data_IF_010506475118
#
_entry.id   IF_010506475118
#
_cell.length_a   1.000
_cell.length_b   1.000
_cell.length_c   1.000
_cell.angle_alpha   90.00
_cell.angle_beta   90.00
_cell.angle_gamma   90.00
#
_symmetry.space_group_name_H-M   'P 1'
#
loop_
_entity.id
_entity.type
_entity.pdbx_description
1 polymer ?
#
# COMPACT_ATOMS: atom_id res chain seq x y z
N UNK A 1 -31.95 7.72 18.79
CA UNK A 1 -31.03 9.14 19.76
C UNK A 1 -29.86 8.63 19.27
N UNK A 2 -29.02 10.52 18.84
CA UNK A 2 -28.04 10.83 18.32
C UNK A 2 -26.40 10.82 19.71
N UNK A 3 -25.49 9.66 19.32
CA UNK A 3 -25.10 9.73 20.24
C UNK A 3 -24.55 11.42 20.70
N UNK A 4 -24.02 11.74 22.24
CA UNK A 4 -23.47 13.45 22.07
C UNK A 4 -21.98 12.84 21.54
N UNK A 5 -21.54 13.80 20.67
CA UNK A 5 -20.29 13.71 20.04
C UNK A 5 -19.72 12.95 19.32
N UNK A 6 -20.67 12.13 18.43
CA UNK A 6 -20.62 11.01 17.36
C UNK A 6 -19.65 11.75 15.93
N UNK A 7 -20.42 13.19 15.64
CA UNK A 7 -19.24 13.31 14.33
C UNK A 7 -18.11 13.57 14.85
N UNK A 8 -17.57 14.52 15.95
CA UNK A 8 -16.50 14.27 16.42
C UNK A 8 -15.44 13.16 16.66
N UNK A 9 -16.44 12.44 17.26
CA UNK A 9 -15.63 11.42 17.34
C UNK A 9 -15.00 10.04 15.60
N UNK A 10 -16.48 10.43 14.82
CA UNK A 10 -15.84 9.76 13.69
C UNK A 10 -14.62 11.02 12.95
N UNK A 11 -14.77 11.72 13.35
CA UNK A 11 -13.71 12.62 12.50
C UNK A 11 -12.38 12.49 13.30
N UNK A 12 -12.62 12.25 14.73
CA UNK A 12 -10.84 11.90 15.23
C UNK A 12 -10.48 10.65 14.56
N UNK A 13 -11.01 9.71 14.14
CA UNK A 13 -11.36 8.45 14.12
C UNK A 13 -10.44 8.64 12.76
N UNK A 14 -10.65 9.16 11.82
CA UNK A 14 -10.04 9.55 10.45
C UNK A 14 -8.90 10.34 10.63
N UNK A 15 -8.09 10.68 11.62
CA UNK A 15 -6.86 11.53 11.77
C UNK A 15 -6.00 10.43 11.85
N UNK A 16 -4.59 10.54 11.72
CA UNK A 16 -3.34 9.87 11.49
C UNK A 16 -2.34 9.96 12.29
N UNK A 17 -1.71 9.24 12.72
CA UNK A 17 -0.66 9.29 13.83
C UNK A 17 0.43 10.32 13.74
N UNK A 18 1.15 10.55 12.57
CA UNK A 18 1.53 11.70 12.01
C UNK A 18 1.07 13.19 12.24
N UNK A 19 -0.25 12.88 11.73
CA UNK A 19 -0.77 13.92 12.11
C UNK A 19 -1.23 14.42 13.45
N UNK A 20 -1.34 13.96 14.06
CA UNK A 20 -1.67 14.38 15.45
C UNK A 20 -0.53 14.37 16.50
N UNK A 21 0.93 13.61 15.64
CA UNK A 21 2.24 14.15 16.37
C UNK A 21 2.46 15.22 15.59
N UNK A 22 2.19 16.40 14.48
CA UNK A 22 2.73 17.30 13.80
C UNK A 22 1.85 18.65 14.86
N UNK A 23 0.38 18.20 14.65
CA UNK A 23 -0.68 19.23 15.52
C UNK A 23 0.12 19.69 17.18
N UNK A 24 0.24 18.32 17.85
CA UNK A 24 0.70 18.31 19.28
C UNK A 24 2.40 19.23 19.03
N UNK A 25 3.35 19.20 18.38
CA UNK A 25 3.83 19.97 17.72
C UNK A 25 4.08 21.48 17.63
N UNK A 26 3.13 21.88 16.96
CA UNK A 26 2.63 23.59 16.86
C UNK A 26 1.83 24.19 17.66
N UNK A 27 1.08 23.09 17.86
CA UNK A 27 0.01 23.74 19.40
C UNK A 27 0.75 24.58 20.07
N UNK A 28 -0.21 25.90 20.19
CA UNK A 28 0.10 26.88 21.61
C UNK A 28 -1.32 26.89 22.42
N UNK A 29 -1.85 26.15 22.59
CA UNK A 29 -3.21 26.56 23.26
C UNK A 29 -2.90 26.78 24.84
N UNK A 30 -3.98 28.10 25.33
CA UNK A 30 -3.84 28.53 26.46
C UNK A 30 -4.71 28.07 27.68
N UNK A 31 -5.88 27.20 26.72
CA UNK A 31 -6.53 26.61 27.24
C UNK A 31 -6.40 24.89 27.16
N UNK A 32 -5.84 24.63 28.39
CA UNK A 32 -5.76 22.80 28.81
C UNK A 32 -6.45 22.06 28.59
N UNK A 33 -8.14 22.67 28.13
CA UNK A 33 -9.08 21.02 28.16
C UNK A 33 -8.71 21.16 26.63
N UNK A 34 -8.45 22.28 25.57
CA UNK A 34 -8.52 21.61 24.07
C UNK A 34 -6.99 21.16 24.02
N UNK A 35 -6.28 21.15 24.52
CA UNK A 35 -4.53 20.36 24.78
C UNK A 35 -5.22 18.95 24.83
N UNK A 36 -5.85 18.57 26.33
CA UNK A 36 -5.94 17.42 26.64
C UNK A 36 -7.24 16.52 26.10
N UNK A 37 -8.15 17.29 25.08
CA UNK A 37 -8.76 16.58 23.69
C UNK A 37 -7.57 16.32 23.05
N UNK A 38 -6.86 16.92 22.42
CA UNK A 38 -5.69 16.65 20.78
C UNK A 38 -4.62 15.55 21.74
N UNK A 39 -3.70 15.48 22.80
CA UNK A 39 -3.63 14.49 23.50
C UNK A 39 -4.27 13.12 23.14
N UNK A 40 -5.36 13.35 23.63
CA UNK A 40 -6.64 11.89 23.75
C UNK A 40 -6.79 11.48 22.20
N UNK A 41 -6.74 12.84 21.53
CA UNK A 41 -7.05 12.01 19.81
C UNK A 41 -5.45 11.41 19.74
N UNK A 42 -4.56 11.95 19.73
CA UNK A 42 -3.19 11.60 19.42
C UNK A 42 -3.24 10.19 20.11
N UNK A 43 -3.33 10.23 21.10
CA UNK A 43 -3.75 8.69 21.93
C UNK A 43 -4.55 7.49 21.56
N UNK A 44 -5.57 8.10 21.13
CA UNK A 44 -6.79 7.09 20.11
C UNK A 44 -5.95 6.80 19.18
N UNK A 45 -5.39 8.22 17.84
CA UNK A 45 -4.88 7.30 16.83
C UNK A 45 -3.58 6.55 16.39
N UNK A 46 -2.81 6.14 18.04
CA UNK A 46 -1.71 5.56 18.11
C UNK A 46 -2.15 4.03 18.34
N UNK A 47 -3.19 4.19 19.29
CA UNK A 47 -4.00 3.05 20.24
C UNK A 47 -5.20 2.26 19.53
N UNK A 48 -4.95 1.92 18.35
CA UNK A 48 -6.40 1.44 17.19
C UNK A 48 -7.72 0.79 17.56
N UNK A 49 -6.70 -0.32 19.03
CA UNK A 49 -7.54 -1.00 19.69
C UNK A 49 -7.79 -1.03 20.84
N UNK A 50 -7.26 0.14 21.09
CA UNK A 50 -7.87 0.80 22.70
C UNK A 50 -8.44 2.01 22.88
N UNK A 51 -9.38 2.01 22.44
CA UNK A 51 -10.37 3.37 21.68
C UNK A 51 -10.48 4.21 23.46
N UNK A 52 -10.42 4.95 23.51
CA UNK A 52 -10.84 5.86 25.13
C UNK A 52 -12.00 7.24 24.68
N UNK A 53 -13.17 7.10 25.04
CA UNK A 53 -14.04 8.13 25.00
C UNK A 53 -13.63 9.18 25.24
N UNK A 54 -14.53 10.13 24.22
CA UNK A 54 -14.42 11.61 24.81
C UNK A 54 -15.49 11.58 25.26
N UNK A 55 -14.53 12.81 26.38
CA UNK A 55 -15.87 13.80 27.94
C UNK A 55 -16.91 13.84 27.32
N UNK A 56 -18.33 13.88 27.86
CA UNK A 56 -19.32 14.25 27.49
C UNK A 56 -19.57 15.18 27.96
N UNK A 57 -18.92 16.26 29.20
CA UNK A 57 -19.12 17.13 29.80
C UNK A 57 -18.74 18.49 29.75
N UNK A 58 -17.81 18.35 28.94
CA UNK A 58 -16.56 19.15 28.11
C UNK A 58 -17.56 20.26 26.86
N UNK A 59 -17.89 21.22 27.17
CA UNK A 59 -18.39 22.19 26.39
C UNK A 59 -18.34 21.44 24.70
N UNK A 60 -19.32 21.45 23.97
CA UNK A 60 -19.21 21.06 22.57
C UNK A 60 -18.47 22.51 21.61
N UNK A 61 -18.82 23.53 21.87
CA UNK A 61 -17.77 24.49 21.14
C UNK A 61 -16.42 24.16 20.86
N UNK A 62 -15.75 23.79 22.37
CA UNK A 62 -14.73 22.90 22.62
C UNK A 62 -13.86 22.24 21.11
N UNK A 63 -15.01 21.32 21.56
CA UNK A 63 -14.75 20.04 19.98
C UNK A 63 -14.89 20.99 18.77
N UNK A 64 -15.85 20.97 18.35
CA UNK A 64 -16.16 22.17 17.16
C UNK A 64 -15.02 22.92 16.70
N UNK A 65 -14.34 23.75 17.76
CA UNK A 65 -13.24 25.01 17.64
C UNK A 65 -12.07 23.78 17.18
N UNK A 66 -11.63 22.64 18.16
CA UNK A 66 -10.64 22.03 17.90
C UNK A 66 -10.48 21.67 16.14
N UNK A 67 -11.58 20.76 16.07
CA UNK A 67 -11.87 20.09 14.96
C UNK A 67 -11.42 21.12 13.51
N UNK A 68 -11.80 22.06 13.60
CA UNK A 68 -11.97 23.48 12.91
C UNK A 68 -10.25 23.79 12.48
N UNK A 69 -9.60 24.34 13.96
CA UNK A 69 -8.35 24.38 13.86
C UNK A 69 -7.40 23.30 13.69
N UNK A 70 -7.94 22.04 13.78
CA UNK A 70 -7.27 20.95 12.97
C UNK A 70 -7.04 20.51 11.30
N UNK A 71 -8.21 21.02 10.91
CA UNK A 71 -8.28 20.92 9.25
C UNK A 71 -7.20 21.83 8.48
N UNK A 72 -7.95 23.47 9.14
CA UNK A 72 -7.08 24.38 8.71
C UNK A 72 -5.59 24.36 9.15
N UNK A 73 -4.73 23.67 10.06
CA UNK A 73 -3.88 23.45 10.58
C UNK A 73 -3.32 22.04 9.44
N UNK A 74 -3.32 20.93 9.27
CA UNK A 74 -2.89 19.94 8.11
C UNK A 74 -3.25 20.41 6.44
N UNK A 75 -4.95 21.30 6.48
CA UNK A 75 -4.80 21.68 4.64
C UNK A 75 -3.57 22.39 4.35
N UNK A 76 -3.15 23.54 5.19
CA UNK A 76 -1.85 24.24 6.02
C UNK A 76 -0.97 24.01 4.88
N UNK A 77 -0.55 22.81 5.28
CA UNK A 77 0.92 22.62 5.13
C UNK A 77 0.56 21.02 3.84
N UNK A 78 -0.87 20.66 3.78
CA UNK A 78 -0.83 19.43 2.30
C UNK A 78 -0.45 19.98 0.99
N UNK A 79 0.59 19.14 0.93
CA UNK A 79 0.91 19.21 -0.77
C UNK A 79 -0.34 19.01 -1.51
N UNK A 80 -0.95 18.20 -1.70
CA UNK A 80 -1.94 18.27 -2.65
C UNK A 80 -3.09 18.55 -2.75
N UNK A 81 -3.29 19.78 -1.50
CA UNK A 81 -4.02 21.09 -1.60
C UNK A 81 -3.50 22.41 -2.25
N UNK A 82 -2.01 22.60 -1.96
CA UNK A 82 -1.13 23.11 -2.55
C UNK A 82 -1.42 22.97 -3.83
N UNK A 83 -1.41 21.64 -4.57
CA UNK A 83 -1.21 21.43 -6.15
C UNK A 83 -2.57 21.61 -6.76
N UNK A 84 -3.63 21.25 -6.07
CA UNK A 84 -4.69 22.04 -6.78
C UNK A 84 -4.93 23.43 -6.96
N UNK A 85 -4.71 24.03 -5.62
CA UNK A 85 -4.34 25.20 -5.71
C UNK A 85 -3.74 26.17 -7.02
N UNK A 86 -2.37 25.24 -7.33
CA UNK A 86 -1.88 25.85 -8.77
C UNK A 86 -2.09 25.37 -9.76
N UNK A 87 -3.21 24.06 -9.85
CA UNK A 87 -3.63 23.90 -11.01
C UNK A 87 -5.23 24.76 -11.48
N UNK A 88 -5.67 25.59 -10.41
CA UNK A 88 -6.40 26.25 -10.57
C UNK A 88 -6.00 27.62 -10.89
N UNK A 89 -5.22 27.88 -10.50
CA UNK A 89 -4.43 29.32 -11.15
C UNK A 89 -4.14 29.50 -12.26
N UNK A 90 -3.30 27.90 -12.84
CA UNK A 90 -2.76 28.05 -14.07
C UNK A 90 -4.20 28.29 -15.15
N UNK A 91 -5.20 27.60 -15.07
CA UNK A 91 -6.33 27.31 -15.65
C UNK A 91 -6.53 28.85 -16.01
N UNK A 92 -6.95 29.48 -14.53
CA UNK A 92 -7.21 30.65 -14.73
C UNK A 92 -6.49 31.56 -15.52
N UNK A 93 -5.19 31.74 -15.52
CA UNK A 93 -4.60 32.96 -16.31
C UNK A 93 -3.93 32.19 -17.91
N UNK A 94 -4.71 30.95 -17.96
CA UNK A 94 -4.87 30.47 -19.42
C UNK A 94 -5.87 30.95 -20.49
N UNK A 95 -6.71 31.45 -19.66
CA UNK A 95 -8.07 31.10 -19.44
C UNK A 95 -8.28 32.88 -19.56
N UNK A 96 -7.35 33.59 -18.90
CA UNK A 96 -7.84 34.97 -18.48
C UNK A 96 -8.67 35.57 -18.07
N UNK A 97 -9.10 34.30 -16.75
CA UNK A 97 -10.32 34.63 -15.71
C UNK A 97 -9.89 34.81 -14.64
N UNK A 98 -8.56 34.70 -14.06
CA UNK A 98 -8.27 35.45 -12.83
C UNK A 98 -8.44 36.26 -12.42
N UNK A 99 -8.91 36.46 -11.24
CA UNK A 99 -9.44 37.59 -10.39
C UNK A 99 -8.81 38.69 -9.35
N UNK A 100 -8.63 39.68 -9.34
CA UNK A 100 -7.07 40.54 -8.66
C UNK A 100 -7.18 39.87 -7.30
N UNK A 101 -8.13 39.10 -5.84
CA UNK A 101 -7.60 38.66 -5.00
C UNK A 101 -6.68 37.08 -5.02
N UNK A 102 -6.99 36.38 -5.94
CA UNK A 102 -6.04 35.86 -6.88
C UNK A 102 -4.65 36.29 -7.32
N UNK A 103 -5.26 37.14 -8.22
CA UNK A 103 -3.47 37.68 -8.72
C UNK A 103 -2.38 38.20 -7.05
N UNK A 104 -3.27 38.88 -6.34
CA UNK A 104 -2.50 39.31 -5.14
C UNK A 104 -2.14 37.65 -3.99
N UNK A 105 -2.58 36.85 -4.18
CA UNK A 105 -2.21 36.04 -3.28
C UNK A 105 -1.18 35.62 -4.01
N UNK A 106 -1.61 34.52 -5.41
CA UNK A 106 -0.20 34.47 -6.17
C UNK A 106 0.97 35.44 -6.28
N UNK A 107 1.24 36.52 -5.79
CA UNK A 107 2.14 37.47 -5.81
C UNK A 107 2.33 37.49 -4.51
N UNK A 108 1.95 37.43 -3.34
CA UNK A 108 2.40 36.93 -1.83
C UNK A 108 2.76 35.69 -1.89
N UNK A 109 2.20 34.60 -2.63
CA UNK A 109 2.96 33.32 -2.41
C UNK A 109 4.89 33.41 -3.15
N UNK A 110 4.83 34.00 -4.01
CA UNK A 110 6.19 34.42 -4.99
C UNK A 110 7.22 35.10 -3.96
N UNK A 111 6.19 36.08 -3.07
CA UNK A 111 7.67 36.88 -2.19
C UNK A 111 7.84 35.98 -1.29
N UNK A 112 6.57 35.45 -0.53
CA UNK A 112 7.14 34.55 0.55
C UNK A 112 7.99 33.63 0.31
N UNK A 113 7.95 33.13 -0.85
CA UNK A 113 8.59 32.05 -1.41
C UNK A 113 10.03 31.64 -0.78
N UNK A 114 10.80 31.28 0.29
CA UNK A 114 12.17 30.71 0.71
C UNK A 114 12.18 29.45 0.47
N UNK A 115 12.26 28.24 0.60
CA UNK A 115 12.17 27.10 0.26
C UNK A 115 11.46 26.28 -0.91
N UNK A 116 12.84 25.25 -1.44
CA UNK A 116 12.26 24.24 -2.29
C UNK A 116 10.83 23.39 -1.75
N UNK A 117 9.68 23.84 -2.17
CA UNK A 117 8.71 23.13 -1.44
C UNK A 117 8.49 21.08 -2.47
N UNK A 118 7.30 21.11 -2.30
CA UNK A 118 7.05 19.47 -2.29
C UNK A 118 6.92 19.60 -4.50
N UNK A 119 6.58 20.52 -4.95
CA UNK A 119 6.16 20.70 -5.98
C UNK A 119 6.37 21.85 -6.91
N UNK A 120 7.88 22.35 -6.48
CA UNK A 120 8.52 23.32 -6.99
C UNK A 120 8.17 23.34 -8.52
N UNK A 121 9.13 22.53 -9.01
CA UNK A 121 9.17 22.66 -10.60
C UNK A 121 7.43 23.01 -11.39
N UNK A 122 6.09 22.65 -10.60
CA UNK A 122 5.19 23.13 -11.00
C UNK A 122 4.11 24.45 -10.56
N UNK A 123 5.09 24.88 -9.38
CA UNK A 123 4.90 26.40 -8.74
C UNK A 123 5.91 27.49 -10.02
N UNK A 124 7.40 26.87 -10.38
CA UNK A 124 8.09 27.58 -10.99
C UNK A 124 7.61 27.86 -12.77
N UNK A 125 7.15 27.02 -12.84
CA UNK A 125 6.22 26.81 -14.30
C UNK A 125 5.03 28.07 -14.35
N UNK A 126 3.84 27.89 -13.18
CA UNK A 126 3.38 28.75 -13.23
C UNK A 126 3.60 30.33 -12.81
N UNK A 127 4.63 30.71 -12.28
CA UNK A 127 5.07 32.09 -12.31
C UNK A 127 5.78 32.06 -13.57
N UNK A 128 6.46 31.19 -14.35
CA UNK A 128 7.04 31.89 -15.59
C UNK A 128 5.49 32.11 -16.92
N UNK A 129 4.26 31.29 -16.50
CA UNK A 129 3.05 31.42 -17.42
C UNK A 129 2.42 32.70 -17.16
N UNK A 130 2.39 33.34 -15.14
CA UNK A 130 1.98 34.23 -14.99
C UNK A 130 2.51 35.87 -15.57
N UNK A 131 3.94 35.29 -15.37
CA UNK A 131 4.96 36.70 -16.33
C UNK A 131 4.83 36.74 -17.33
N UNK A 132 4.49 36.12 -18.37
CA UNK A 132 3.85 36.00 -19.26
C UNK A 132 2.48 36.60 -19.69
N UNK A 133 1.28 36.53 -18.91
CA UNK A 133 0.28 36.99 -18.76
C UNK A 133 0.40 38.27 -17.82
N UNK A 134 1.30 39.08 -17.56
CA UNK A 134 1.68 40.11 -16.75
C UNK A 134 2.21 40.92 -18.24
N UNK A 135 3.18 40.34 -18.62
CA UNK A 135 3.77 41.41 -19.88
C UNK A 135 3.16 41.91 -20.86
N UNK A 136 2.57 41.13 -21.12
CA UNK A 136 1.52 41.43 -22.60
C UNK A 136 0.38 42.38 -21.60
N UNK A 137 0.01 43.13 -20.66
CA UNK A 137 -1.01 43.70 -19.74
C UNK A 137 -0.46 44.46 -19.50
N UNK A 138 1.15 45.24 -19.38
CA UNK A 138 2.28 46.03 -19.24
C UNK A 138 2.19 46.25 -17.52
N UNK A 139 1.81 45.29 -16.31
CA UNK A 139 2.04 45.22 -15.57
C UNK A 139 3.17 45.33 -14.89
N UNK A 140 4.20 45.97 -15.27
CA UNK A 140 5.75 45.84 -14.83
C UNK A 140 5.81 46.01 -13.48
N UNK A 141 5.36 46.32 -12.37
CA UNK A 141 5.91 46.15 -10.95
C UNK A 141 5.67 44.71 -10.60
N UNK A 142 4.59 43.85 -11.02
CA UNK A 142 4.54 42.57 -10.66
C UNK A 142 4.86 41.96 -11.71
N UNK A 143 5.32 42.25 -12.83
CA UNK A 143 5.91 41.15 -13.78
C UNK A 143 7.51 41.06 -13.50
N UNK A 144 8.48 42.56 -13.00
CA UNK A 144 9.89 42.58 -11.98
C UNK A 144 9.70 41.51 -11.32
N UNK A 145 8.61 41.57 -10.30
CA UNK A 145 8.32 40.32 -9.14
C UNK A 145 8.61 39.04 -9.64
N UNK A 146 8.11 38.02 -10.80
CA UNK A 146 7.51 37.21 -11.00
C UNK A 146 9.26 36.89 -11.57
N UNK A 147 10.14 37.82 -12.62
CA UNK A 147 11.04 37.60 -13.49
C UNK A 147 12.07 37.47 -12.24
N UNK A 148 12.22 38.52 -11.00
CA UNK A 148 13.34 38.20 -10.12
C UNK A 148 13.08 36.88 -9.74
N UNK A 149 11.94 36.40 -9.48
CA UNK A 149 11.75 34.67 -8.82
C UNK A 149 12.53 34.00 -9.96
N UNK A 150 11.79 33.54 -10.84
CA UNK A 150 12.02 33.33 -11.84
C UNK A 150 14.01 33.04 -12.45
N UNK A 151 14.67 34.06 -12.48
CA UNK A 151 16.09 34.11 -12.55
C UNK A 151 16.94 33.90 -11.33
N UNK A 152 16.01 33.92 -9.80
CA UNK A 152 16.87 33.53 -8.95
C UNK A 152 16.85 31.76 -8.43
N UNK A 153 15.78 31.26 -9.43
CA UNK A 153 15.29 29.83 -9.28
C UNK A 153 15.61 28.80 -10.24
N UNK A 154 16.17 29.17 -11.48
CA UNK A 154 16.16 28.91 -12.42
C UNK A 154 17.41 27.40 -12.79
N UNK A 155 18.75 28.07 -12.10
CA UNK A 155 19.15 26.31 -11.68
C UNK A 155 18.77 25.68 -11.11
N UNK A 156 18.25 25.42 -10.15
CA UNK A 156 16.98 24.31 -9.39
C UNK A 156 16.04 24.21 -10.14
N UNK A 157 15.60 24.75 -11.09
CA UNK A 157 14.50 23.82 -11.93
C UNK A 157 14.88 23.63 -12.97
N UNK A 158 16.03 23.93 -13.47
CA UNK A 158 16.94 23.05 -14.67
C UNK A 158 16.94 21.58 -14.12
N UNK A 159 18.24 21.70 -13.30
CA UNK A 159 18.37 20.33 -12.13
C UNK A 159 16.87 19.64 -12.16
N UNK A 160 15.86 19.87 -10.77
CA UNK A 160 15.19 19.50 -10.80
C UNK A 160 14.27 18.66 -12.01
N UNK A 161 14.01 19.48 -13.16
CA UNK A 161 13.66 19.01 -14.46
C UNK A 161 14.41 17.45 -15.07
N UNK A 162 16.04 18.03 -14.65
CA UNK A 162 16.77 16.52 -15.40
C UNK A 162 16.37 15.27 -14.56
N UNK A 163 16.91 15.85 -12.95
CA UNK A 163 16.12 14.50 -12.61
C UNK A 163 15.08 13.73 -12.70
N UNK A 164 13.59 14.51 -12.70
CA UNK A 164 12.60 14.19 -13.27
C UNK A 164 12.56 13.25 -14.24
N UNK A 165 13.20 13.79 -15.41
CA UNK A 165 13.39 13.06 -16.60
C UNK A 165 13.88 11.54 -16.68
N UNK A 166 15.22 11.57 -15.75
CA UNK A 166 16.30 10.27 -15.18
C UNK A 166 15.50 9.49 -14.58
N UNK A 167 14.48 9.73 -13.71
CA UNK A 167 13.68 9.07 -13.00
C UNK A 167 13.03 8.03 -13.67
N UNK A 168 12.03 8.80 -15.37
CA UNK A 168 11.55 8.01 -15.64
C UNK A 168 12.10 6.97 -16.61
N UNK A 169 13.42 7.42 -16.93
CA UNK A 169 13.87 6.11 -17.08
C UNK A 169 14.81 5.27 -16.87
N UNK A 170 14.75 4.98 -14.94
CA UNK A 170 15.58 4.50 -13.77
C UNK A 170 13.47 3.27 -13.85
N UNK A 171 12.91 4.04 -13.96
CA UNK A 171 10.80 3.71 -13.89
C UNK A 171 11.35 2.73 -14.96
N UNK A 172 11.24 2.88 -16.54
CA UNK A 172 11.53 1.73 -17.36
C UNK A 172 11.98 0.29 -16.70
N UNK A 173 13.43 0.75 -16.38
CA UNK A 173 14.22 -0.68 -16.59
C UNK A 173 14.03 -1.13 -15.04
N UNK A 174 13.22 -0.65 -13.94
CA UNK A 174 12.69 -1.38 -12.53
C UNK A 174 11.58 -2.19 -13.11
N UNK A 175 10.97 -1.36 -13.51
CA UNK A 175 9.58 -2.41 -14.23
C UNK A 175 9.25 -3.50 -14.99
N UNK A 176 10.46 -3.24 -15.65
CA UNK A 176 10.94 -4.30 -16.95
C UNK A 176 11.51 -5.46 -16.24
N UNK A 177 12.24 -5.22 -15.55
CA UNK A 177 12.92 -6.16 -14.36
C UNK A 177 11.78 -7.72 -13.88
N UNK A 178 10.69 -6.81 -12.89
CA UNK A 178 9.40 -7.04 -12.64
C UNK A 178 9.05 -7.92 -13.59
N UNK A 179 8.85 -7.74 -14.99
CA UNK A 179 7.98 -8.34 -15.64
C UNK A 179 8.68 -9.48 -16.65
N UNK A 180 9.90 -9.26 -16.89
CA UNK A 180 10.83 -10.10 -17.78
C UNK A 180 11.53 -10.93 -17.14
N UNK A 181 11.96 -10.76 -15.66
CA UNK A 181 12.81 -11.41 -14.70
C UNK A 181 14.49 -11.40 -15.49
N UNK A 182 14.68 -10.00 -16.21
CA UNK A 182 16.01 -10.29 -17.00
C UNK A 182 16.91 -9.13 -16.39
N UNK A 183 17.89 -8.84 -16.33
CA UNK A 183 18.75 -7.41 -16.13
C UNK A 183 19.10 -6.65 -14.90
N UNK A 184 20.16 -6.31 -14.64
CA UNK A 184 20.18 -5.63 -12.96
C UNK A 184 19.66 -4.11 -12.94
N UNK A 185 18.72 -4.20 -12.56
CA UNK A 185 18.36 -2.39 -11.75
C UNK A 185 19.50 -1.85 -10.77
N UNK A 186 19.88 -2.87 -10.06
CA UNK A 186 20.74 -2.58 -8.96
C UNK A 186 21.30 -1.57 -9.11
N UNK A 187 22.09 -1.08 -10.11
CA UNK A 187 22.65 -0.13 -10.05
C UNK A 187 22.01 1.68 -10.52
N UNK A 188 21.52 1.21 -10.43
CA UNK A 188 19.89 2.69 -10.16
C UNK A 188 20.09 2.99 -8.27
N UNK A 189 20.73 1.93 -7.32
CA UNK A 189 20.58 2.10 -6.27
C UNK A 189 21.32 3.44 -5.82
N UNK A 190 22.44 3.59 -5.68
CA UNK A 190 23.33 4.83 -5.10
C UNK A 190 22.78 6.35 -5.62
N UNK A 191 22.36 6.13 -7.12
CA UNK A 191 21.98 7.69 -7.68
C UNK A 191 21.02 8.12 -7.16
N UNK A 192 19.70 6.84 -7.02
CA UNK A 192 18.57 6.91 -6.14
C UNK A 192 18.62 7.48 -4.66
N UNK A 193 19.50 6.48 -4.48
CA UNK A 193 19.79 7.12 -2.76
C UNK A 193 20.42 8.90 -2.55
N UNK A 194 20.77 8.96 -3.51
CA UNK A 194 21.69 10.73 -3.52
C UNK A 194 20.26 11.45 -3.51
N UNK A 195 19.40 11.48 -4.51
CA UNK A 195 18.31 11.83 -4.93
C UNK A 195 17.33 11.85 -3.80
N UNK A 196 17.10 11.30 -3.11
CA UNK A 196 15.94 11.31 -2.04
C UNK A 196 16.70 11.53 -1.34
N UNK A 197 17.97 11.61 -0.81
CA UNK A 197 19.00 12.64 0.43
C UNK A 197 19.38 14.28 0.14
N UNK A 198 18.87 14.45 -1.23
CA UNK A 198 19.60 15.97 -1.66
C UNK A 198 18.18 17.03 -1.46
N UNK A 199 18.34 17.69 -0.24
CA UNK A 199 17.47 18.70 0.18
C UNK A 199 17.43 19.79 -0.75
N UNK A 200 18.46 20.01 -1.78
CA UNK A 200 18.30 21.00 -2.96
C UNK A 200 17.49 20.08 -3.80
N UNK A 201 16.73 19.17 -3.84
CA UNK A 201 15.75 18.78 -4.86
C UNK A 201 14.63 19.14 -4.14
N UNK A 202 13.66 19.08 -5.38
CA UNK A 202 12.11 19.14 -4.86
C UNK A 202 11.51 17.98 -4.36
N UNK A 203 10.72 18.15 -3.68
CA UNK A 203 9.87 16.86 -2.56
C UNK A 203 9.18 15.53 -3.70
N UNK A 204 8.94 16.36 -4.96
CA UNK A 204 8.25 15.10 -5.65
C UNK A 204 9.23 14.21 -6.07
N UNK A 205 10.64 14.94 -6.47
CA UNK A 205 11.84 14.25 -7.12
C UNK A 205 12.14 13.09 -6.05
N UNK A 206 12.69 13.63 -4.72
CA UNK A 206 12.80 13.21 -3.75
C UNK A 206 11.84 11.98 -3.11
N UNK A 207 10.64 11.98 -3.00
CA UNK A 207 9.23 10.93 -2.89
C UNK A 207 9.43 9.64 -3.55
N UNK A 208 9.70 10.21 -5.42
CA UNK A 208 9.74 9.60 -6.48
C UNK A 208 11.25 8.61 -6.75
N UNK A 209 11.69 9.18 -6.06
CA UNK A 209 12.96 8.02 -6.13
C UNK A 209 13.13 7.16 -4.89
N UNK A 210 12.64 7.21 -3.69
CA UNK A 210 11.79 6.53 -2.85
C UNK A 210 11.10 5.47 -2.56
N UNK A 211 10.39 5.76 -3.67
CA UNK A 211 9.18 5.13 -4.39
C UNK A 211 10.08 3.79 -5.44
N UNK A 212 10.82 4.39 -5.72
CA UNK A 212 11.96 3.31 -7.10
C UNK A 212 12.67 2.29 -5.74
N UNK A 213 13.04 3.10 -4.93
CA UNK A 213 14.37 2.55 -3.90
C UNK A 213 13.62 1.50 -3.28
N UNK A 214 12.34 1.45 -3.18
CA UNK A 214 11.53 0.54 -2.58
C UNK A 214 10.94 -1.16 -3.35
N UNK A 215 11.06 -0.65 -4.58
CA UNK A 215 10.85 -1.70 -5.37
C UNK A 215 12.16 -2.62 -5.76
N UNK A 216 13.12 -1.99 -6.01
CA UNK A 216 14.57 -2.13 -6.21
C UNK A 216 15.07 -3.46 -4.71
N UNK A 217 14.79 -2.59 -3.27
CA UNK A 217 15.09 -3.22 -2.03
C UNK A 217 13.97 -4.57 -1.73
N UNK A 218 12.48 -4.40 -2.18
CA UNK A 218 11.99 -5.82 -2.05
C UNK A 218 12.09 -6.61 -3.50
N UNK A 219 12.42 -6.21 -4.35
CA UNK A 219 13.28 -7.18 -5.28
C UNK A 219 14.38 -7.91 -5.14
N UNK A 220 15.22 -7.47 -4.36
CA UNK A 220 16.49 -7.57 -4.36
C UNK A 220 16.89 -7.91 -3.09
N UNK A 221 15.82 -8.12 -2.19
CA UNK A 221 15.35 -8.41 -0.69
C UNK A 221 16.38 -7.85 0.42
N UNK A 222 16.63 -6.68 0.18
CA UNK A 222 17.84 -5.67 0.84
C UNK A 222 16.38 -4.82 1.76
N UNK A 223 16.19 -5.34 2.15
CA UNK A 223 14.79 -4.77 3.67
C UNK A 223 15.94 -4.15 4.54
N UNK A 224 16.63 -4.50 4.58
CA UNK A 224 17.24 -3.23 6.07
C UNK A 224 17.74 -1.99 5.31
N UNK A 225 18.12 -1.98 4.47
CA UNK A 225 18.19 -0.79 3.84
C UNK A 225 17.27 0.06 3.34
N UNK A 226 15.98 -0.48 3.28
CA UNK A 226 14.47 -0.09 2.52
C UNK A 226 14.26 0.40 4.55
N UNK A 227 14.46 -0.04 5.51
CA UNK A 227 13.94 0.37 6.77
C UNK A 227 14.55 1.43 7.01
N UNK A 228 15.79 2.04 6.75
CA UNK A 228 17.14 3.18 7.53
C UNK A 228 15.90 4.47 6.90
N UNK A 229 15.79 4.24 5.41
CA UNK A 229 15.04 5.37 4.79
C UNK A 229 13.75 5.42 5.01
N UNK A 230 12.88 5.07 5.86
CA UNK A 230 11.40 4.76 6.15
C UNK A 230 11.16 5.42 7.58
N UNK A 231 12.62 4.83 8.10
CA UNK A 231 12.79 5.73 9.45
C UNK A 231 13.27 7.03 9.22
N UNK A 232 13.89 7.49 8.27
CA UNK A 232 13.80 8.76 7.77
C UNK A 232 12.72 9.72 7.57
N UNK A 233 11.77 8.97 6.45
CA UNK A 233 10.73 9.96 6.00
C UNK A 233 9.52 9.69 7.54
N UNK A 234 9.21 8.81 8.19
CA UNK A 234 8.86 9.01 9.28
C UNK A 234 8.76 10.19 9.92
N UNK A 235 10.19 9.97 10.03
CA UNK A 235 10.20 11.76 11.29
C UNK A 235 10.33 12.93 10.14
N UNK A 236 10.27 13.08 9.25
CA UNK A 236 9.72 14.10 8.56
C UNK A 236 8.17 14.44 8.19
N UNK A 237 7.13 13.07 8.30
CA UNK A 237 6.42 12.69 8.17
C UNK A 237 5.66 13.65 9.55
N UNK A 238 6.19 12.98 10.56
CA UNK A 238 5.45 14.06 11.89
C UNK A 238 6.06 15.63 12.25
N UNK A 239 7.00 15.84 11.15
CA UNK A 239 7.33 17.17 11.24
C UNK A 239 6.69 17.59 9.96
N UNK A 240 5.46 17.28 9.82
CA UNK A 240 4.83 17.74 8.88
C UNK A 240 5.28 18.12 7.00
N UNK A 241 6.77 17.56 6.82
CA UNK A 241 7.20 17.53 5.75
C UNK A 241 6.96 16.59 4.77
N UNK A 242 6.05 17.42 3.58
CA UNK A 242 5.69 16.30 1.89
C UNK A 242 4.21 15.90 2.96
N UNK A 243 3.72 16.72 4.00
CA UNK A 243 2.38 15.82 3.98
C UNK A 243 1.44 16.09 3.30
N UNK A 244 1.01 14.84 2.48
CA UNK A 244 -0.84 15.08 2.22
C UNK A 244 -1.02 13.63 2.64
N UNK A 245 -2.60 13.51 2.92
CA UNK A 245 -3.00 11.98 2.94
C UNK A 245 -2.77 11.13 2.09
N UNK A 246 -2.81 10.68 0.98
CA UNK A 246 -2.62 10.31 0.06
C UNK A 246 -0.60 9.76 0.45
N UNK A 247 0.38 10.38 0.68
CA UNK A 247 1.50 9.95 0.66
C UNK A 247 1.90 9.40 2.20
N UNK A 248 1.04 9.37 2.88
CA UNK A 248 0.87 8.80 4.57
C UNK A 248 0.28 7.39 3.99
N UNK A 249 -1.00 7.36 3.82
CA UNK A 249 -1.10 6.06 3.79
C UNK A 249 -0.83 5.31 2.83
N UNK A 250 0.12 5.88 1.61
CA UNK A 250 1.11 4.84 0.80
C UNK A 250 2.22 4.27 1.84
N UNK A 251 2.71 5.02 2.35
CA UNK A 251 3.98 5.18 3.86
C UNK A 251 3.41 3.90 4.27
N UNK A 252 2.50 4.10 5.15
CA UNK A 252 1.87 2.62 5.57
C UNK A 252 1.54 1.59 4.99
N UNK A 253 1.05 1.67 3.91
CA UNK A 253 1.13 0.51 3.02
C UNK A 253 2.38 -0.55 2.66
N UNK A 254 3.09 0.45 2.47
CA UNK A 254 4.46 0.17 1.87
C UNK A 254 5.49 -0.69 3.62
N UNK A 255 4.69 -0.09 4.66
CA UNK A 255 5.29 -0.54 6.00
C UNK A 255 5.21 -1.65 6.55
N UNK A 256 3.10 -1.84 5.91
CA UNK A 256 2.75 -3.35 6.26
C UNK A 256 3.99 -4.25 5.70
N UNK A 257 4.22 -4.13 4.12
CA UNK A 257 5.04 -5.12 3.33
C UNK A 257 6.31 -5.12 3.84
N UNK A 258 7.13 -4.16 4.37
CA UNK A 258 8.40 -4.12 5.02
C UNK A 258 8.32 -5.65 6.59
N UNK A 259 7.20 -4.67 7.55
CA UNK A 259 7.44 -5.43 9.07
C UNK A 259 6.49 -7.25 8.49
N UNK A 260 6.21 -6.96 7.56
CA UNK A 260 5.78 -8.72 7.02
C UNK A 260 6.58 -9.40 6.66
N UNK A 261 8.04 -8.83 6.07
CA UNK A 261 9.19 -9.70 5.65
C UNK A 261 10.25 -9.52 6.58
N UNK A 262 9.79 -9.36 7.91
CA UNK A 262 10.66 -9.20 9.54
C UNK A 262 9.55 -9.93 9.94
N UNK A 263 9.03 -10.69 9.85
CA UNK A 263 8.02 -11.29 10.71
C UNK A 263 7.02 -10.20 11.86
N UNK A 264 6.92 -9.04 11.66
CA UNK A 264 6.99 -8.31 12.77
C UNK A 264 5.70 -7.66 12.69
N UNK A 265 4.27 -8.67 12.81
CA UNK A 265 3.30 -8.80 12.56
C UNK A 265 2.22 -8.21 13.12
N UNK A 266 2.62 -7.93 14.19
CA UNK A 266 1.34 -6.81 14.81
C UNK A 266 1.64 -5.28 14.69
N UNK A 267 3.33 -5.15 14.43
CA UNK A 267 3.56 -3.56 13.47
C UNK A 267 2.57 -3.29 11.88
N UNK A 268 2.85 -5.06 11.52
CA UNK A 268 2.32 -4.91 10.05
C UNK A 268 0.93 -4.47 10.00
N UNK A 269 0.30 -5.16 10.92
CA UNK A 269 -1.05 -4.74 11.00
C UNK A 269 -1.49 -3.57 11.92
N UNK A 270 -0.94 -2.96 12.37
CA UNK A 270 -1.23 -1.46 13.25
C UNK A 270 -0.68 -0.85 11.83
N UNK A 271 0.20 -0.38 11.03
CA UNK A 271 0.00 -0.05 10.24
C UNK A 271 -0.81 -0.32 8.66
N UNK A 272 -1.75 -1.63 8.79
CA UNK A 272 -1.95 -2.03 7.30
C UNK A 272 -3.34 -1.47 8.23
N UNK A 273 -3.99 -1.04 9.41
CA UNK A 273 -5.06 -0.61 9.88
C UNK A 273 -5.27 1.14 9.38
N UNK A 274 -3.99 1.44 9.95
CA UNK A 274 -3.58 3.35 8.91
C UNK A 274 -4.02 3.25 7.33
N UNK A 275 -3.62 2.27 7.08
CA UNK A 275 -3.16 2.66 5.50
C UNK A 275 -4.94 2.47 4.99
N UNK A 276 -5.75 2.01 5.40
CA UNK A 276 -6.85 1.97 4.74
C UNK A 276 -8.10 2.36 5.61
N UNK A 277 -7.73 3.68 6.34
CA UNK A 277 -8.20 4.65 6.87
C UNK A 277 -8.92 5.76 6.02
N UNK A 278 -8.61 5.43 4.67
CA UNK A 278 -9.24 6.61 3.60
C UNK A 278 -9.36 5.72 2.30
N UNK A 279 -10.15 5.86 1.62
CA UNK A 279 -10.77 5.30 -0.01
C UNK A 279 -9.59 6.09 -1.02
N UNK A 280 -8.54 6.16 -1.09
CA UNK A 280 -7.77 5.99 -2.62
C UNK A 280 -7.88 4.72 -3.92
N UNK A 281 -7.22 4.99 -4.77
CA UNK A 281 -6.69 4.11 -6.01
C UNK A 281 -6.12 2.78 -5.44
N UNK A 282 -5.69 3.12 -4.18
CA UNK A 282 -4.62 1.88 -3.40
C UNK A 282 -5.17 0.81 -2.62
N UNK A 283 -6.95 1.30 -2.30
CA UNK A 283 -7.52 0.75 -1.23
C UNK A 283 -7.59 -0.35 -0.69
N UNK A 284 -7.64 -1.33 -2.39
CA UNK A 284 -7.97 -2.35 -2.61
C UNK A 284 -6.19 -3.52 -2.64
N UNK A 285 -5.50 -2.31 -2.56
CA UNK A 285 -3.93 -2.96 -2.88
C UNK A 285 -3.92 -2.96 -0.99
N UNK A 286 -4.10 -2.28 -0.25
CA UNK A 286 -3.88 -1.83 1.20
C UNK A 286 -4.76 -3.08 1.88
N UNK A 287 -5.96 -3.34 1.57
CA UNK A 287 -7.20 -4.45 2.24
C UNK A 287 -6.51 -5.76 2.00
N UNK A 288 -5.97 -5.83 0.50
CA UNK A 288 -5.30 -7.58 0.71
C UNK A 288 -4.07 -7.83 1.28
N UNK A 289 -3.04 -6.91 1.65
CA UNK A 289 -1.95 -6.57 2.09
C UNK A 289 -2.33 -7.01 3.47
N UNK A 290 -3.49 -5.97 4.26
CA UNK A 290 -4.15 -6.02 5.94
C UNK A 290 -4.62 -7.61 5.91
N UNK A 291 -5.90 -7.86 5.37
CA UNK A 291 -5.89 -9.56 4.77
C UNK A 291 -5.18 -10.65 5.28
N UNK A 292 -4.15 -10.16 4.51
CA UNK A 292 -3.26 -10.99 4.77
C UNK A 292 -2.05 -11.76 5.50
N UNK A 293 -1.94 -10.29 6.33
CA UNK A 293 -1.74 -10.45 7.65
C UNK A 293 -2.37 -10.66 8.79
N UNK A 294 -3.60 -10.20 8.52
CA UNK A 294 -4.73 -10.94 9.68
C UNK A 294 -4.76 -12.31 9.97
N UNK A 295 -4.87 -12.83 8.49
CA UNK A 295 -4.62 -14.61 8.22
C UNK A 295 -3.20 -15.20 8.46
N UNK A 296 -2.20 -14.99 8.61
CA UNK A 296 -1.18 -15.12 9.25
C UNK A 296 -1.10 -15.12 11.17
N UNK A 297 -1.54 -14.43 11.58
CA UNK A 297 -2.30 -13.54 12.48
C UNK A 297 -3.36 -15.00 13.22
N UNK A 298 -4.34 -15.82 12.33
CA UNK A 298 -4.90 -16.53 12.70
C UNK A 298 -6.59 -15.75 13.07
N UNK A 299 -6.76 -14.11 13.07
CA UNK A 299 -7.34 -13.24 12.76
C UNK A 299 -8.68 -13.87 11.98
N UNK A 300 -8.96 -14.70 11.76
CA UNK A 300 -9.56 -14.84 10.25
C UNK A 300 -11.61 -14.42 10.44
N UNK A 301 -11.86 -14.16 11.55
CA UNK A 301 -13.24 -13.55 11.45
C UNK A 301 -13.14 -12.15 11.10
N UNK A 302 -12.39 -11.75 11.94
CA UNK A 302 -11.73 -9.85 11.66
C UNK A 302 -11.15 -9.75 10.11
N UNK A 303 -10.15 -10.83 9.29
CA UNK A 303 -10.11 -10.49 8.22
C UNK A 303 -11.05 -10.56 6.90
N UNK A 304 -12.23 -11.36 7.08
CA UNK A 304 -13.84 -11.73 6.64
C UNK A 304 -14.18 -10.72 6.56
N UNK A 305 -14.82 -10.08 7.90
CA UNK A 305 -15.33 -8.73 8.19
C UNK A 305 -14.78 -7.60 7.33
N UNK A 306 -13.57 -7.50 7.54
CA UNK A 306 -12.65 -6.47 6.88
C UNK A 306 -13.00 -7.06 5.16
N UNK A 307 -12.65 -8.13 4.36
CA UNK A 307 -12.97 -8.18 3.37
C UNK A 307 -14.29 -7.49 2.74
N UNK A 308 -15.01 -8.14 3.61
CA UNK A 308 -16.66 -7.90 3.38
C UNK A 308 -17.33 -6.52 3.49
N UNK A 309 -16.57 -5.60 4.07
CA UNK A 309 -16.92 -4.18 4.63
C UNK A 309 -15.51 -3.50 2.97
N UNK A 310 -14.82 -3.98 2.67
CA UNK A 310 -14.51 -3.27 1.29
C UNK A 310 -14.67 -4.19 -0.09
N UNK A 311 -16.08 -4.56 0.20
CA UNK A 311 -16.62 -5.21 -1.14
C UNK A 311 -17.34 -4.35 -2.41
N UNK A 312 -17.49 -3.09 -1.59
CA UNK A 312 -18.19 -2.19 -2.79
C UNK A 312 -16.64 -1.58 -3.56
N UNK A 313 -15.98 -0.97 -3.10
CA UNK A 313 -14.93 -0.98 -3.34
C UNK A 313 -14.26 -1.98 -4.56
N UNK A 314 -14.15 -2.97 -4.24
CA UNK A 314 -13.34 -3.99 -4.86
C UNK A 314 -14.16 -4.61 -6.49
N UNK A 315 -15.27 -3.91 -6.78
CA UNK A 315 -16.13 -4.02 -7.10
C UNK A 315 -16.28 -2.95 -8.28
N UNK A 316 -15.36 -1.95 -8.14
CA UNK A 316 -15.63 -0.48 -8.87
C UNK A 316 -13.85 -0.45 -9.23
N UNK A 317 -12.83 -1.27 -8.25
CA UNK A 317 -11.48 -1.00 -8.95
C UNK A 317 -11.40 -1.52 -10.22
N UNK A 318 -10.24 -0.62 -11.29
CA UNK A 318 -10.37 -0.85 -12.80
C UNK A 318 -9.00 -2.47 -12.38
N UNK A 319 -8.33 -2.34 -11.94
CA UNK A 319 -7.26 -3.21 -11.33
C UNK A 319 -7.71 -4.61 -11.79
N UNK A 320 -7.75 -5.62 -11.84
CA UNK A 320 -7.99 -7.15 -12.37
C UNK A 320 -6.81 -7.61 -11.35
N UNK A 321 -5.63 -7.21 -11.30
CA UNK A 321 -4.55 -7.16 -10.51
C UNK A 321 -4.85 -7.70 -9.23
N UNK A 322 -6.01 -6.31 -8.51
CA UNK A 322 -5.99 -6.02 -7.13
C UNK A 322 -7.12 -7.00 -6.82
N UNK A 323 -8.13 -6.90 -7.91
CA UNK A 323 -9.22 -7.60 -7.80
C UNK A 323 -9.32 -9.01 -7.71
N UNK A 324 -8.43 -9.54 -8.30
CA UNK A 324 -8.38 -11.18 -8.53
C UNK A 324 -7.81 -11.34 -6.98
N UNK A 325 -6.66 -11.05 -7.05
CA UNK A 325 -6.20 -10.74 -5.43
C UNK A 325 -6.95 -10.16 -4.13
N UNK A 326 -7.88 -9.79 -4.31
CA UNK A 326 -8.96 -9.75 -3.30
C UNK A 326 -9.75 -10.92 -3.10
N UNK A 327 -10.14 -11.41 -4.57
CA UNK A 327 -11.17 -12.19 -4.03
C UNK A 327 -10.50 -13.62 -3.80
N UNK A 328 -9.32 -14.04 -4.19
CA UNK A 328 -8.39 -14.55 -3.78
C UNK A 328 -8.35 -14.90 -2.25
N UNK A 329 -8.22 -13.24 -1.35
CA UNK A 329 -7.84 -13.61 -0.21
C UNK A 329 -9.18 -14.00 0.73
N UNK A 330 -10.27 -13.59 -0.27
CA UNK A 330 -11.54 -13.29 0.13
C UNK A 330 -11.91 -15.00 0.29
N UNK A 331 -11.76 -16.07 -0.58
CA UNK A 331 -11.84 -17.22 -0.94
C UNK A 331 -11.10 -18.04 0.43
N UNK A 332 -9.68 -17.45 1.11
CA UNK A 332 -8.33 -18.07 1.92
C UNK A 332 -9.97 -17.64 3.27
N UNK A 333 -9.96 -16.11 3.13
CA UNK A 333 -10.91 -15.84 4.58
C UNK A 333 -12.34 -17.04 4.87
N UNK A 334 -12.74 -16.91 3.73
CA UNK A 334 -14.19 -18.65 3.98
C UNK A 334 -13.71 -19.91 3.82
N UNK A 335 -12.51 -19.59 3.47
CA UNK A 335 -12.04 -21.28 4.18
C UNK A 335 -11.80 -21.64 5.25
N UNK A 336 -10.88 -20.46 6.05
CA UNK A 336 -10.64 -19.98 7.29
C UNK A 336 -11.77 -20.24 8.16
N UNK A 337 -12.62 -19.83 7.75
CA UNK A 337 -13.77 -19.75 8.73
C UNK A 337 -15.27 -20.52 8.35
N UNK A 338 -14.56 -21.92 7.60
CA UNK A 338 -15.29 -23.11 7.08
C UNK A 338 -16.16 -23.02 6.64
N UNK A 339 -16.57 -21.96 5.52
CA UNK A 339 -17.52 -21.24 4.91
C UNK A 339 -17.16 -21.92 3.40
N UNK A 340 -17.02 -23.62 3.37
CA UNK A 340 -15.69 -23.76 2.29
C UNK A 340 -16.95 -24.00 0.89
N UNK A 341 -18.47 -24.48 1.04
CA UNK A 341 -19.44 -23.75 0.05
C UNK A 341 -19.63 -22.85 -0.52
N UNK A 342 -19.48 -21.40 0.18
CA UNK A 342 -19.39 -20.50 -0.15
C UNK A 342 -18.15 -19.89 -1.15
N UNK A 343 -17.02 -20.21 -0.57
CA UNK A 343 -16.10 -19.94 -1.09
C UNK A 343 -16.33 -20.79 -2.61
N UNK A 344 -16.26 -21.71 -2.56
CA UNK A 344 -16.57 -22.87 -3.66
C UNK A 344 -17.73 -21.97 -4.61
N UNK A 345 -18.55 -21.84 -4.44
CA UNK A 345 -20.05 -21.37 -5.04
C UNK A 345 -19.14 -19.55 -5.57
N UNK A 346 -18.53 -19.13 -5.13
CA UNK A 346 -18.19 -17.94 -5.15
C UNK A 346 -16.79 -17.77 -6.27
N UNK A 347 -15.51 -18.95 -5.70
CA UNK A 347 -14.64 -19.07 -7.34
C UNK A 347 -15.29 -19.53 -8.41
N UNK A 348 -16.03 -20.68 -8.10
CA UNK A 348 -17.05 -20.78 -9.79
C UNK A 348 -17.86 -19.29 -10.37
N UNK A 349 -18.47 -19.13 -9.86
CA UNK A 349 -19.00 -17.53 -10.32
C UNK A 349 -18.43 -16.56 -10.83
N UNK A 350 -17.33 -16.44 -9.93
CA UNK A 350 -16.14 -15.54 -10.63
C UNK A 350 -14.78 -15.99 -11.53
N UNK A 351 -14.64 -17.30 -11.40
CA UNK A 351 -14.40 -18.06 -12.75
C UNK A 351 -14.84 -17.85 -13.93
N UNK A 352 -16.23 -17.94 -14.09
CA UNK A 352 -17.22 -18.07 -15.20
C UNK A 352 -16.75 -16.66 -15.92
N UNK A 353 -16.98 -15.90 -15.22
CA UNK A 353 -17.24 -14.23 -15.59
C UNK A 353 -15.57 -13.34 -15.70
N UNK A 354 -14.37 -14.10 -15.28
CA UNK A 354 -13.31 -13.70 -15.34
C UNK A 354 -12.64 -14.66 -15.47
N UNK A 355 -12.55 -15.55 -16.57
CA UNK A 355 -11.48 -16.40 -16.52
C UNK A 355 -10.61 -15.96 -17.02
N UNK A 356 -10.75 -15.06 -18.59
CA UNK A 356 -9.20 -14.42 -19.35
C UNK A 356 -8.34 -14.06 -17.96
N UNK A 357 -9.03 -12.85 -16.95
CA UNK A 357 -8.01 -11.99 -16.26
C UNK A 357 -7.98 -12.41 -15.15
N UNK A 358 -8.49 -13.68 -14.81
CA UNK A 358 -8.08 -14.54 -13.68
C UNK A 358 -6.41 -15.13 -14.57
N UNK A 359 -6.48 -16.37 -15.57
CA UNK A 359 -5.56 -16.27 -15.86
C UNK A 359 -3.85 -15.92 -16.38
N UNK A 360 -4.49 -14.67 -16.73
CA UNK A 360 -3.75 -12.96 -17.00
C UNK A 360 -2.67 -12.44 -15.47
N UNK A 361 -3.70 -12.30 -14.89
CA UNK A 361 -2.99 -11.60 -13.47
C UNK A 361 -2.69 -12.54 -11.88
N UNK A 362 -3.55 -13.36 -11.83
CA UNK A 362 -3.29 -13.84 -9.89
C UNK A 362 -3.72 -15.40 -10.29
N UNK A 363 -3.92 -16.03 -11.29
CA UNK A 363 -4.32 -17.31 -11.45
C UNK A 363 -3.89 -18.13 -10.48
N UNK A 364 -2.29 -18.40 -9.89
CA UNK A 364 -2.04 -19.14 -9.09
C UNK A 364 -2.76 -19.46 -7.73
N UNK A 365 -2.87 -18.05 -7.04
CA UNK A 365 -3.59 -17.90 -5.63
C UNK A 365 -4.67 -17.97 -5.72
N UNK A 366 -5.84 -17.62 -7.21
CA UNK A 366 -6.79 -17.87 -7.12
C UNK A 366 -7.40 -19.17 -7.37
N UNK A 367 -6.47 -20.06 -7.83
CA UNK A 367 -7.06 -21.17 -7.87
C UNK A 367 -6.03 -22.16 -6.56
N UNK A 368 -5.01 -21.76 -6.06
CA UNK A 368 -5.26 -22.39 -4.51
C UNK A 368 -6.31 -21.87 -3.40
N UNK A 369 -6.69 -20.86 -3.52
CA UNK A 369 -7.52 -21.03 -2.58
C UNK A 369 -8.69 -21.47 -3.03
N UNK A 370 -9.39 -21.70 -4.16
CA UNK A 370 -10.43 -22.70 -4.63
C UNK A 370 -10.31 -23.63 -4.77
N UNK A 371 -8.93 -24.66 -5.08
CA UNK A 371 -9.02 -25.81 -4.88
C UNK A 371 -8.61 -26.81 -3.43
N UNK A 372 -8.15 -25.38 -2.69
CA UNK A 372 -8.48 -25.46 -1.25
C UNK A 372 -10.05 -25.81 -0.80
N UNK A 373 -11.16 -24.99 -0.89
CA UNK A 373 -12.35 -25.02 -0.66
C UNK A 373 -12.48 -26.53 -1.28
N UNK A 374 -12.33 -26.95 -2.41
CA UNK A 374 -13.04 -28.59 -2.44
C UNK A 374 -12.15 -29.68 -2.25
N UNK A 375 -10.61 -29.32 -1.26
CA UNK A 375 -9.84 -30.37 -0.57
C UNK A 375 -10.36 -30.20 0.86
N UNK A 376 -10.95 -29.31 1.17
CA UNK A 376 -11.94 -29.55 2.88
C UNK A 376 -13.15 -29.60 2.41
N UNK A 377 -13.62 -29.96 1.48
CA UNK A 377 -15.10 -30.49 1.00
C UNK A 377 -15.01 -31.70 0.50
N UNK A 378 -13.42 -32.32 0.83
CA UNK A 378 -13.33 -33.68 0.07
C UNK A 378 -14.04 -33.74 -0.80
N UNK A 379 -13.67 -33.22 -1.72
CA UNK A 379 -14.35 -33.24 -3.29
C UNK A 379 -13.41 -33.60 -4.04
N UNK A 380 -12.85 -34.14 -4.40
CA UNK A 380 -11.25 -34.63 -4.65
C UNK A 380 -11.20 -35.11 -6.01
N UNK A 381 -12.41 -35.97 -6.41
CA UNK A 381 -12.99 -35.73 -7.74
C UNK A 381 -13.33 -34.50 -8.62
N UNK A 382 -13.72 -33.48 -7.60
CA UNK A 382 -14.47 -32.23 -8.82
C UNK A 382 -12.77 -31.24 -9.30
N UNK A 383 -11.74 -31.49 -8.11
CA UNK A 383 -10.67 -31.01 -7.28
C UNK A 383 -9.34 -31.23 -8.77
N UNK A 384 -9.90 -33.12 -9.13
CA UNK A 384 -9.05 -33.28 -10.02
C UNK A 384 -9.37 -32.91 -11.65
N UNK A 385 -11.05 -32.87 -11.63
CA UNK A 385 -11.75 -32.45 -12.86
C UNK A 385 -11.15 -30.35 -12.97
N UNK A 386 -10.99 -30.29 -12.29
CA UNK A 386 -10.59 -28.66 -12.20
C UNK A 386 -9.33 -28.65 -12.96
N UNK A 387 -8.58 -29.08 -12.22
CA UNK A 387 -6.67 -29.14 -12.62
C UNK A 387 -6.48 -29.85 -13.73
N UNK A 388 -7.31 -30.84 -14.03
CA UNK A 388 -7.73 -31.35 -15.50
C UNK A 388 -8.00 -30.23 -16.80
N UNK A 389 -8.98 -29.88 -16.88
CA UNK A 389 -9.97 -29.10 -17.76
C UNK A 389 -9.04 -27.69 -18.08
N UNK A 390 -8.47 -27.08 -16.81
CA UNK A 390 -7.17 -26.02 -16.95
C UNK A 390 -5.92 -26.51 -16.91
N UNK A 391 -5.88 -27.33 -16.90
CA UNK A 391 -3.97 -27.71 -17.26
C UNK A 391 -3.61 -26.97 -16.16
N UNK A 392 -3.52 -26.85 -14.62
CA UNK A 392 -2.93 -26.49 -13.61
C UNK A 392 -1.79 -26.77 -13.59
N UNK A 393 -1.24 -28.30 -13.64
CA UNK A 393 0.02 -28.66 -13.35
C UNK A 393 1.08 -28.14 -14.78
N UNK A 394 0.39 -28.13 -15.75
CA UNK A 394 1.41 -27.21 -16.84
C UNK A 394 1.51 -25.74 -16.51
N UNK A 395 0.51 -25.05 -16.20
CA UNK A 395 1.13 -23.52 -15.80
C UNK A 395 1.78 -23.45 -14.31
N UNK A 396 1.42 -24.20 -13.63
CA UNK A 396 2.51 -24.28 -12.30
C UNK A 396 3.74 -24.82 -12.25
N UNK A 397 4.36 -25.49 -13.38
CA UNK A 397 5.87 -25.96 -14.03
C UNK A 397 6.13 -24.30 -14.28
N UNK A 398 5.47 -23.59 -15.18
CA UNK A 398 6.31 -22.66 -15.58
C UNK A 398 6.08 -21.66 -14.74
N UNK A 399 5.09 -21.32 -13.48
CA UNK A 399 5.21 -20.74 -12.24
C UNK A 399 6.20 -21.20 -11.74
N UNK A 400 7.00 -22.48 -11.46
CA UNK A 400 8.32 -22.86 -10.49
C UNK A 400 9.25 -21.56 -10.18
N UNK A 401 9.36 -20.99 -11.69
CA UNK A 401 10.52 -19.70 -11.56
C UNK A 401 10.38 -18.55 -11.01
N UNK A 402 8.96 -18.34 -10.16
CA UNK A 402 8.36 -16.96 -9.45
C UNK A 402 9.44 -17.04 -8.44
N UNK A 403 9.69 -16.22 -7.88
CA UNK A 403 10.48 -15.76 -6.30
C UNK A 403 9.26 -16.16 -5.19
N UNK A 404 7.94 -16.52 -5.13
CA UNK A 404 7.06 -16.42 -4.47
C UNK A 404 6.50 -17.99 -4.63
N UNK A 405 6.74 -18.80 -5.55
CA UNK A 405 6.33 -19.83 -5.65
C UNK A 405 6.24 -20.73 -4.19
N UNK A 406 4.89 -21.55 -4.55
CA UNK A 406 5.12 -22.82 -3.18
C UNK A 406 4.17 -23.54 -3.90
N UNK A 407 4.48 -24.97 -3.53
CA UNK A 407 3.72 -26.00 -4.79
C UNK A 407 2.49 -26.45 -4.35
N UNK A 408 1.84 -25.33 -3.85
CA UNK A 408 0.24 -25.62 -3.38
C UNK A 408 -0.84 -26.36 -4.39
N UNK A 409 -0.82 -25.98 -5.39
CA UNK A 409 -1.45 -26.83 -6.56
C UNK A 409 -1.07 -28.28 -6.43
N UNK A 410 0.15 -28.31 -6.92
CA UNK A 410 0.21 -29.80 -6.96
C UNK A 410 0.14 -30.51 -5.78
N UNK A 411 0.80 -30.27 -4.81
CA UNK A 411 -0.05 -30.79 -3.49
C UNK A 411 -1.19 -31.44 -3.09
N UNK A 412 -2.10 -30.42 -3.89
CA UNK A 412 -3.44 -30.23 -3.89
C UNK A 412 -4.03 -31.74 -4.30
N UNK A 413 -3.62 -31.37 -5.79
CA UNK A 413 -3.94 -32.17 -7.27
C UNK A 413 -3.15 -33.82 -6.27
N UNK A 414 -2.22 -33.90 -5.85
CA UNK A 414 -1.36 -35.36 -5.25
C UNK A 414 -2.48 -35.91 -4.27
N UNK A 415 -2.96 -34.87 -3.26
CA UNK A 415 -3.44 -35.30 -2.38
C UNK A 415 -4.99 -35.82 -2.55
N UNK A 416 -5.39 -35.04 -3.92
CA UNK A 416 -6.80 -35.75 -4.41
C UNK A 416 -6.46 -36.94 -4.84
N UNK A 417 -5.36 -36.65 -5.66
CA UNK A 417 -5.09 -38.38 -6.21
C UNK A 417 -4.93 -39.55 -5.33
N UNK A 418 -4.06 -39.35 -4.19
CA UNK A 418 -4.42 -40.41 -3.38
C UNK A 418 -5.37 -41.11 -2.92
N UNK A 419 -6.43 -39.91 -2.80
CA UNK A 419 -7.67 -40.00 -2.11
C UNK A 419 -8.50 -40.93 -2.76
N UNK A 420 -8.36 -40.63 -3.84
CA UNK A 420 -9.16 -41.61 -5.12
C UNK A 420 -8.20 -42.87 -5.30
N UNK A 421 -7.25 -43.26 -5.29
CA UNK A 421 -6.73 -44.02 -5.21
C UNK A 421 -5.80 -44.52 -6.74
N UNK A 422 -5.23 -43.04 -6.61
CA UNK A 422 -4.85 -42.98 -8.79
C UNK A 422 -3.39 -42.56 -7.82
N UNK A 423 -2.70 -42.81 -7.12
CA UNK A 423 -1.43 -42.08 -6.50
C UNK A 423 -1.19 -43.46 -5.61
N UNK A 424 -0.18 -43.77 -5.33
CA UNK A 424 0.06 -44.89 -4.30
C UNK A 424 1.18 -44.15 -3.35
N UNK A 425 0.66 -44.29 -1.84
CA UNK A 425 1.04 -43.59 -0.81
C UNK A 425 2.59 -43.12 -0.81
N UNK A 426 3.65 -44.20 -0.91
CA UNK A 426 5.15 -43.50 -1.12
C UNK A 426 5.43 -43.02 -2.28
N UNK A 427 4.35 -42.59 -3.08
CA UNK A 427 4.80 -41.68 -4.53
C UNK A 427 4.41 -40.36 -3.99
N UNK A 428 3.23 -40.18 -3.31
CA UNK A 428 2.51 -38.60 -2.70
C UNK A 428 3.74 -38.61 -1.11
N UNK A 429 4.56 -39.51 -0.83
CA UNK A 429 5.52 -38.25 0.19
C UNK A 429 6.68 -38.38 -0.61
N UNK A 430 7.27 -39.33 -1.64
CA UNK A 430 8.56 -38.76 -2.55
C UNK A 430 8.48 -37.22 -3.17
N UNK A 431 7.25 -37.26 -3.41
CA UNK A 431 6.74 -35.97 -4.30
C UNK A 431 6.78 -34.70 -3.50
N UNK A 432 6.28 -34.87 -2.32
CA UNK A 432 6.09 -34.04 -1.11
C UNK A 432 7.50 -33.33 -0.98
N UNK A 433 8.40 -34.75 -0.21
CA UNK A 433 9.62 -34.46 -0.28
C UNK A 433 10.50 -34.11 -1.52
N UNK A 434 10.35 -33.85 -2.26
CA UNK A 434 11.28 -33.34 -3.82
C UNK A 434 11.14 -32.05 -3.65
N UNK A 435 9.53 -31.85 -3.88
CA UNK A 435 9.26 -30.64 -3.68
C UNK A 435 9.70 -29.61 -2.65
N UNK A 436 9.95 -30.14 -1.34
CA UNK A 436 10.52 -29.80 0.28
C UNK A 436 11.78 -29.32 -0.55
N UNK A 437 12.77 -30.41 -0.76
CA UNK A 437 14.54 -30.10 -1.06
C UNK A 437 14.62 -29.39 -2.30
N UNK A 438 13.75 -29.40 -3.13
CA UNK A 438 13.81 -28.36 -4.26
C UNK A 438 13.91 -27.01 -3.65
N UNK A 439 12.96 -26.67 -2.76
CA UNK A 439 12.73 -24.79 -1.89
C UNK A 439 13.39 -24.84 -1.21
N UNK A 440 13.60 -25.21 0.16
CA UNK A 440 14.41 -25.76 1.22
C UNK A 440 15.78 -25.03 1.34
N UNK A 441 16.33 -24.67 0.01
CA UNK A 441 17.75 -23.84 0.08
C UNK A 441 17.41 -21.88 -0.19
N UNK A 442 15.93 -22.07 0.12
CA UNK A 442 15.67 -20.71 0.43
C UNK A 442 14.96 -20.59 1.74
N UNK A 443 15.45 -20.32 2.96
CA UNK A 443 15.67 -19.96 4.39
C UNK A 443 14.09 -19.20 4.04
N UNK A 444 13.71 -18.29 3.56
CA UNK A 444 12.53 -17.53 3.76
C UNK A 444 11.25 -18.34 3.24
N UNK A 445 11.30 -19.66 2.63
CA UNK A 445 10.33 -20.33 2.16
C UNK A 445 10.12 -21.65 3.51
N UNK A 446 10.39 -21.86 4.42
CA UNK A 446 10.61 -23.01 4.93
C UNK A 446 9.36 -22.63 6.03
N UNK A 447 8.79 -21.51 6.40
CA UNK A 447 7.78 -21.54 7.22
C UNK A 447 6.75 -21.73 6.02
N UNK A 448 6.66 -21.28 5.25
CA UNK A 448 5.90 -21.23 4.47
C UNK A 448 5.05 -22.82 3.86
N UNK A 449 6.53 -23.59 3.46
CA UNK A 449 6.54 -25.09 3.39
C UNK A 449 5.77 -25.51 4.70
N UNK A 450 6.01 -25.44 5.76
CA UNK A 450 5.30 -26.29 7.35
C UNK A 450 4.04 -25.92 6.72
N UNK A 451 3.63 -24.13 7.23
CA UNK A 451 2.04 -24.05 6.75
C UNK A 451 1.36 -24.67 6.42
N UNK A 452 1.92 -25.06 4.91
CA UNK A 452 1.06 -25.74 3.98
C UNK A 452 1.17 -27.09 3.98
N UNK A 453 2.39 -27.77 5.08
CA UNK A 453 2.38 -29.23 5.56
C UNK A 453 1.47 -28.95 6.21
N UNK A 454 0.75 -28.35 7.72
CA UNK A 454 0.49 -28.20 8.05
C UNK A 454 -1.40 -28.67 7.79
N UNK A 455 -1.38 -27.58 6.69
CA UNK A 455 -3.33 -27.56 6.10
C UNK A 455 -3.15 -29.11 5.22
N UNK A 456 -2.35 -29.58 4.81
CA UNK A 456 -2.72 -31.19 4.41
C UNK A 456 -2.68 -32.40 5.63
N UNK A 457 -1.95 -32.19 6.64
CA UNK A 457 -1.93 -32.95 8.22
C UNK A 457 -3.32 -33.69 8.27
N UNK A 458 -4.69 -33.17 7.86
CA UNK A 458 -5.87 -33.83 7.78
C UNK A 458 -6.56 -34.92 7.39
N UNK A 459 -5.90 -34.88 5.91
CA UNK A 459 -5.77 -35.54 4.92
C UNK A 459 -4.48 -36.81 4.78
N UNK A 460 -3.59 -36.70 4.87
CA UNK A 460 -2.31 -37.28 4.65
C UNK A 460 -1.66 -37.30 5.96
N UNK A 461 -2.09 -37.80 7.19
CA UNK A 461 -1.37 -37.40 8.30
C UNK A 461 0.29 -38.55 8.65
N UNK A 462 -0.02 -40.01 8.26
CA UNK A 462 1.13 -40.77 7.91
C UNK A 462 1.94 -40.05 6.69
N UNK A 463 1.78 -39.08 6.00
CA UNK A 463 2.74 -39.09 5.46
C UNK A 463 3.22 -37.27 5.84
N UNK A 464 2.73 -36.47 5.82
CA UNK A 464 3.05 -35.06 6.68
C UNK A 464 4.18 -35.61 8.34
N UNK A 465 3.47 -36.25 8.76
CA UNK A 465 4.42 -37.03 10.22
C UNK A 465 5.73 -37.71 9.31
N UNK A 466 5.80 -38.17 8.79
CA UNK A 466 6.84 -39.10 8.04
C UNK A 466 8.28 -37.73 7.65
N UNK A 467 7.52 -37.12 6.95
CA UNK A 467 8.17 -35.93 6.47
C UNK A 467 8.94 -34.89 7.33
N UNK A 468 8.24 -34.43 8.26
CA UNK A 468 8.29 -33.71 9.75
C UNK A 468 9.13 -34.04 10.55
N UNK A 469 9.32 -35.84 10.57
CA UNK A 469 10.54 -35.94 11.29
C UNK A 469 11.98 -36.11 10.32
N UNK A 470 12.34 -36.02 9.13
CA UNK A 470 13.13 -35.63 8.93
C UNK A 470 13.48 -34.49 8.32
N UNK A 471 12.79 -33.10 8.71
CA UNK A 471 13.12 -31.73 9.09
C UNK A 471 13.25 -31.14 9.83
N UNK A 472 13.16 -31.99 10.88
CA UNK A 472 13.84 -31.76 12.16
C UNK A 472 15.03 -32.48 12.92
N UNK A 473 15.59 -33.27 11.60
CA UNK A 473 17.30 -33.88 11.89
C UNK A 473 18.14 -33.51 11.32
N UNK A 474 17.72 -31.97 9.99
CA UNK A 474 18.53 -31.58 9.34
C UNK A 474 18.43 -29.95 10.32
#
# INVERSE_FOLDING_TARGET
MRTKLQKFSEFANTLLPHETAYLLSIQQFEDDIKLGILELIDFNCRNIRQFTPFDQDIDKRKYSNLKSWVVERLEAIDVDVRFEWMSRMERQIMTDSIQPLEEKQLLRAVREYSALDFYFTKFYELVELYRHFLLIRMRYAHHKLADDFLKKYRVQYDSCKAVFERLHEATLDIVNQYSQNSAQSLHWENWLTEVFYNEELDGLNRYLALVRLTFIYFNYRQFEKLRSKYDYIDERFKEGVYYSRRLLLNYYGNRVLLHTKFHEYDKAEYYGYLSIREKNSDYIHYVNNLSAVLLRQKKYQEALQLMRAAYPEMKNTPSFHNRIGFVAFYLKCLNYNQQYRNAENYAESFLQAYKKEVFEYRWHIFFSSYLEALLQQEKFNKLLKVVRKYNLLDWERQYQKNANYLPTILWYNAVAQYKEMLLPKEEISTLIQQSIEQLDRIEAKQYQLRDLLEELRPFIPGVVNRIQDKMTMA
#
